data_IF_939159988364
#
_entry.id   IF_939159988364
#
_cell.length_a   1.000
_cell.length_b   1.000
_cell.length_c   1.000
_cell.angle_alpha   90.00
_cell.angle_beta   90.00
_cell.angle_gamma   90.00
#
_symmetry.space_group_name_H-M   'P 1'
#
loop_
_entity.id
_entity.type
_entity.pdbx_description
1 polymer ?
#
# COMPACT_ATOMS: atom_id res chain seq x y z
N UNK A 1 -13.00 6.65 -5.02
CA UNK A 1 -13.02 8.37 -4.94
C UNK A 1 -11.06 7.74 -5.28
N UNK A 2 -10.55 8.50 -5.42
CA UNK A 2 -9.07 9.00 -5.10
C UNK A 2 -8.57 10.19 -4.91
N UNK A 3 -8.13 10.29 -3.59
CA UNK A 3 -7.06 11.55 -2.90
C UNK A 3 -5.84 11.08 -2.22
N UNK A 4 -5.16 11.98 -1.81
CA UNK A 4 -3.43 11.63 -0.88
C UNK A 4 -3.65 11.02 0.23
N UNK A 5 -3.05 10.31 0.88
CA UNK A 5 -2.91 9.61 1.71
C UNK A 5 -2.88 11.03 3.06
N UNK A 6 -3.96 10.71 4.55
CA UNK A 6 -3.83 11.35 5.46
C UNK A 6 -3.11 11.11 6.47
N UNK A 7 -2.83 10.08 6.56
CA UNK A 7 -2.38 9.20 7.63
C UNK A 7 -1.13 8.57 7.38
N UNK A 8 -0.25 7.43 8.59
CA UNK A 8 0.67 7.11 8.20
C UNK A 8 0.05 5.19 8.15
N UNK A 9 -1.49 5.35 8.99
CA UNK A 9 -1.94 4.15 8.54
C UNK A 9 -2.50 3.34 7.06
N UNK A 10 -2.60 4.57 6.63
CA UNK A 10 -3.20 4.64 5.29
C UNK A 10 -2.01 4.16 4.00
N UNK A 11 -0.96 4.77 4.59
CA UNK A 11 0.78 4.87 4.02
C UNK A 11 0.76 3.31 4.19
N UNK A 12 0.77 2.52 5.46
CA UNK A 12 1.24 1.22 5.43
C UNK A 12 0.26 0.54 4.36
N UNK A 13 -1.00 0.76 4.76
CA UNK A 13 -2.37 0.11 3.44
C UNK A 13 -1.59 0.06 2.25
N UNK A 14 -1.08 1.65 1.93
CA UNK A 14 -0.94 1.29 0.62
C UNK A 14 0.86 0.64 0.26
N UNK A 15 1.68 0.21 1.20
CA UNK A 15 2.79 -0.60 0.90
C UNK A 15 2.16 -1.97 0.90
N UNK A 16 1.36 -2.44 1.53
CA UNK A 16 0.56 -3.66 1.59
C UNK A 16 0.18 -4.20 0.02
N UNK A 17 -0.72 -3.29 -0.45
CA UNK A 17 -1.51 -3.15 -2.08
C UNK A 17 0.14 -3.06 -2.75
N UNK A 18 1.11 -2.48 -2.64
CA UNK A 18 2.58 -2.54 -3.39
C UNK A 18 2.88 -4.06 -3.23
N UNK A 19 2.68 -4.64 -2.13
CA UNK A 19 3.77 -5.84 -1.82
C UNK A 19 3.20 -7.05 -2.77
N UNK A 20 0.94 -6.82 -2.72
CA UNK A 20 0.64 -7.75 -2.77
C UNK A 20 0.98 -8.19 -4.05
N UNK A 21 0.83 -6.65 -4.99
CA UNK A 21 0.71 -6.89 -6.65
C UNK A 21 2.65 -7.37 -6.91
N UNK A 22 3.13 -6.63 -6.24
CA UNK A 22 4.68 -6.39 -7.29
C UNK A 22 5.52 -8.26 -6.62
N UNK A 23 5.21 -8.33 -5.80
CA UNK A 23 5.42 -9.84 -4.65
C UNK A 23 4.67 -11.26 -5.24
N UNK A 24 3.45 -10.65 -4.49
CA UNK A 24 2.58 -12.28 -4.54
C UNK A 24 2.11 -12.59 -5.97
N UNK A 25 2.10 -11.47 -6.77
CA UNK A 25 1.09 -11.85 -7.83
C UNK A 25 2.57 -11.96 -9.19
N UNK A 26 3.59 -10.55 -9.30
CA UNK A 26 4.37 -10.18 -10.23
C UNK A 26 5.64 -11.09 -9.97
N UNK A 27 5.66 -11.45 -8.43
CA UNK A 27 7.15 -12.24 -8.37
C UNK A 27 8.45 -11.46 -8.85
N UNK A 28 8.19 -10.16 -7.90
CA UNK A 28 8.92 -9.72 -7.51
C UNK A 28 10.47 -10.61 -6.38
N UNK A 29 11.76 -10.19 -6.77
CA UNK A 29 12.55 -10.86 -5.66
C UNK A 29 12.26 -9.79 -4.15
N UNK A 30 12.11 -11.03 -3.17
CA UNK A 30 11.86 -10.46 -1.79
C UNK A 30 13.32 -10.50 -1.14
N UNK A 31 14.10 -8.92 -0.45
CA UNK A 31 14.87 -8.99 0.36
C UNK A 31 14.16 -9.74 1.74
N UNK A 32 14.85 -10.22 2.49
CA UNK A 32 14.55 -11.38 3.90
C UNK A 32 14.11 -10.06 4.98
N UNK A 33 13.96 -8.49 4.70
CA UNK A 33 13.24 -7.63 5.54
C UNK A 33 12.08 -7.16 5.22
N UNK A 34 11.73 -7.46 3.49
CA UNK A 34 10.30 -6.81 2.94
C UNK A 34 9.78 -8.00 3.30
N UNK A 35 9.68 -8.91 3.44
CA UNK A 35 9.14 -10.39 3.45
C UNK A 35 8.19 -10.51 5.24
N UNK A 36 8.91 -10.03 6.13
CA UNK A 36 8.38 -10.10 7.48
C UNK A 36 7.34 -9.02 7.60
N UNK A 37 7.00 -7.86 7.07
CA UNK A 37 5.95 -6.78 7.33
C UNK A 37 5.47 -6.97 6.32
N UNK A 38 5.23 -7.61 5.02
CA UNK A 38 4.66 -7.49 3.98
C UNK A 38 3.72 -6.16 3.53
N UNK A 39 4.85 -5.73 3.41
CA UNK A 39 4.72 -3.87 2.79
C UNK A 39 6.23 -3.77 1.92
N UNK A 40 5.80 -3.25 0.81
CA UNK A 40 6.64 -3.01 0.16
C UNK A 40 7.20 -1.35 0.60
N UNK A 41 8.01 -1.10 1.45
CA UNK A 41 8.47 0.30 2.15
C UNK A 41 9.87 0.59 1.61
N UNK A 42 9.70 1.44 1.31
CA UNK A 42 11.36 2.12 0.24
C UNK A 42 11.93 3.37 0.98
N UNK A 43 12.87 3.85 0.79
CA UNK A 43 13.15 5.01 0.85
C UNK A 43 13.02 6.50 0.19
N UNK A 44 12.24 6.71 -0.93
CA UNK A 44 11.37 7.26 -0.92
C UNK A 44 9.97 7.58 -0.60
N UNK A 45 9.44 6.62 -0.17
CA UNK A 45 8.12 6.86 0.48
C UNK A 45 7.70 7.98 1.58
N UNK A 46 8.86 8.39 2.20
CA UNK A 46 8.54 9.95 3.21
C UNK A 46 8.52 11.02 2.08
N UNK A 47 9.26 11.16 0.94
CA UNK A 47 9.77 11.71 -0.13
C UNK A 47 8.24 12.23 -1.27
N UNK A 48 7.24 11.16 -1.13
CA UNK A 48 6.06 11.25 -2.03
C UNK A 48 4.89 11.59 -1.33
N UNK A 49 4.15 12.42 -2.66
CA UNK A 49 2.38 12.55 -1.90
C UNK A 49 1.62 11.09 -2.07
N UNK A 50 1.60 10.66 -1.20
CA UNK A 50 1.37 9.18 -1.66
C UNK A 50 -0.51 8.90 -2.41
N UNK A 51 -0.58 8.83 -3.31
CA UNK A 51 -2.00 9.12 -4.24
C UNK A 51 -2.43 7.37 -4.48
N UNK A 52 -4.03 7.80 -3.45
CA UNK A 52 -4.72 6.49 -3.06
C UNK A 52 -6.12 6.57 -4.01
N UNK A 53 -6.16 5.25 -4.38
CA UNK A 53 -7.50 4.74 -4.86
C UNK A 53 -8.17 3.79 -4.00
N UNK A 54 -9.51 4.30 -3.89
CA UNK A 54 -10.26 3.52 -2.81
C UNK A 54 -11.45 3.03 -3.34
N UNK A 55 -12.33 2.13 -3.20
CA UNK A 55 -12.96 1.63 -3.20
C UNK A 55 -14.48 1.76 -2.35
N UNK A 56 -15.20 3.06 -2.67
CA UNK A 56 -16.27 3.42 -1.89
C UNK A 56 -17.69 2.50 -1.48
N UNK A 57 -17.92 1.57 -2.20
CA UNK A 57 -18.66 0.20 -1.93
C UNK A 57 -18.49 -0.63 -1.07
N UNK A 58 -16.87 -1.28 -1.06
CA UNK A 58 -16.46 -2.00 0.56
C UNK A 58 -16.80 -1.58 1.23
N UNK A 59 -17.15 -2.67 2.48
CA UNK A 59 -17.60 -2.33 3.88
C UNK A 59 -16.40 -1.97 4.54
N UNK A 60 -16.02 -1.47 5.74
CA UNK A 60 -15.10 -1.50 6.38
C UNK A 60 -14.38 -0.16 6.60
N UNK A 61 -12.96 -0.39 7.75
CA UNK A 61 -12.28 1.27 7.70
C UNK A 61 -11.82 1.80 6.75
N UNK A 62 -12.02 3.22 6.79
CA UNK A 62 -11.34 3.61 5.48
C UNK A 62 -10.06 2.82 4.38
N UNK A 63 -8.74 2.84 5.57
CA UNK A 63 -7.43 2.09 4.89
C UNK A 63 -7.74 0.77 4.47
N UNK A 64 -8.57 -0.15 4.51
CA UNK A 64 -9.15 -1.54 4.37
C UNK A 64 -9.49 -1.68 2.89
N UNK A 65 -10.06 0.09 2.39
CA UNK A 65 -11.04 0.41 1.25
C UNK A 65 -10.20 0.71 0.08
N UNK A 66 -8.77 0.41 0.23
CA UNK A 66 -7.40 1.36 -0.83
C UNK A 66 -7.56 -0.16 -1.63
N UNK A 67 -7.51 0.17 -3.26
CA UNK A 67 -7.13 -1.22 -3.85
C UNK A 67 -6.01 -0.32 -4.73
N UNK A 68 -5.58 0.82 -4.94
CA UNK A 68 -4.61 0.65 -5.70
C UNK A 68 -3.44 2.22 -4.69
N UNK A 69 -2.71 2.41 -6.14
CA UNK A 69 -1.82 3.36 -4.59
C UNK A 69 -0.69 4.03 -6.30
#
# INVERSE_FOLDING_TARGET
EVRLARNEAEIAAAQEVRYRVFYDELGARKDLFQAQDRRDADRFDPLCDHLLVLDTSLPGPEHRRIVGT
#
